data_IF_977765582844
#
_entry.id   IF_977765582844
#
_cell.length_a   1.000
_cell.length_b   1.000
_cell.length_c   1.000
_cell.angle_alpha   90.00
_cell.angle_beta   90.00
_cell.angle_gamma   90.00
#
_symmetry.space_group_name_H-M   'P 1'
#
loop_
_entity.id
_entity.type
_entity.pdbx_description
1 polymer ?
#
# COMPACT_ATOMS: atom_id res chain seq x y z
N UNK A 1 34.89 -13.95 42.47
CA UNK A 1 34.19 -15.20 41.68
C UNK A 1 33.57 -14.28 40.19
N UNK A 2 34.69 -13.81 39.82
CA UNK A 2 34.07 -12.47 38.65
C UNK A 2 33.44 -13.54 37.25
N UNK A 3 31.58 -13.05 37.08
CA UNK A 3 31.42 -13.04 36.35
C UNK A 3 31.96 -12.79 34.98
N UNK A 4 32.47 -13.76 34.35
CA UNK A 4 33.42 -13.63 33.08
C UNK A 4 32.66 -13.42 32.02
N UNK A 5 33.00 -12.04 31.53
CA UNK A 5 32.30 -11.59 30.12
C UNK A 5 32.04 -12.94 28.88
N UNK A 6 30.71 -13.14 28.91
CA UNK A 6 30.26 -14.01 27.98
C UNK A 6 30.58 -13.07 26.86
N UNK A 7 32.03 -13.17 25.68
CA UNK A 7 32.34 -12.98 24.50
C UNK A 7 30.74 -12.65 23.64
N UNK A 8 30.64 -11.55 23.49
CA UNK A 8 29.12 -11.31 22.61
C UNK A 8 29.77 -11.54 21.32
N UNK A 9 30.76 -12.49 21.04
CA UNK A 9 31.25 -13.04 20.07
C UNK A 9 31.14 -14.82 19.95
N UNK A 10 30.35 -15.38 20.76
CA UNK A 10 30.77 -16.87 21.25
C UNK A 10 29.69 -17.30 20.12
N UNK A 11 29.05 -16.94 19.83
CA UNK A 11 27.93 -17.16 18.77
C UNK A 11 28.07 -17.45 17.51
N UNK A 12 28.63 -18.89 16.81
CA UNK A 12 29.13 -19.21 15.85
C UNK A 12 28.44 -18.45 14.89
N UNK A 13 28.96 -18.30 13.52
CA UNK A 13 28.92 -17.58 12.33
C UNK A 13 27.86 -18.62 11.87
N UNK A 14 26.83 -17.43 11.24
CA UNK A 14 25.95 -18.95 10.79
C UNK A 14 26.54 -19.01 9.29
N UNK A 15 25.64 -20.31 8.73
CA UNK A 15 25.95 -21.30 7.45
C UNK A 15 26.06 -20.29 6.54
N UNK A 16 26.26 -20.53 5.73
CA UNK A 16 25.54 -19.47 4.25
C UNK A 16 24.10 -19.38 4.31
N UNK A 17 23.83 -20.82 3.98
CA UNK A 17 22.05 -20.81 4.01
C UNK A 17 21.11 -20.18 5.13
N UNK A 18 21.88 -19.86 6.18
CA UNK A 18 20.59 -19.70 7.69
C UNK A 18 21.04 -17.93 6.69
N UNK A 19 22.21 -17.34 6.84
CA UNK A 19 22.37 -15.82 6.14
C UNK A 19 21.46 -15.91 5.38
N UNK A 20 21.86 -16.34 4.22
CA UNK A 20 20.32 -15.98 3.13
C UNK A 20 19.05 -16.46 3.28
N UNK A 21 18.71 -17.23 4.15
CA UNK A 21 17.44 -17.43 4.71
C UNK A 21 17.16 -16.00 5.81
N UNK A 22 17.80 -15.43 6.66
CA UNK A 22 17.91 -14.46 7.13
C UNK A 22 17.78 -13.20 6.47
N UNK A 23 18.72 -12.73 5.30
CA UNK A 23 18.17 -11.58 4.69
C UNK A 23 16.88 -12.13 3.76
N UNK A 24 17.03 -12.98 3.13
CA UNK A 24 15.63 -13.10 2.35
C UNK A 24 14.41 -12.78 3.04
N UNK A 25 13.95 -13.46 4.47
CA UNK A 25 13.23 -12.74 5.70
C UNK A 25 13.28 -11.33 5.39
N UNK A 26 14.17 -10.72 5.79
CA UNK A 26 14.44 -9.41 5.95
C UNK A 26 13.82 -8.32 5.37
N UNK A 27 14.63 -8.46 4.29
CA UNK A 27 15.05 -7.84 2.79
C UNK A 27 13.56 -8.15 1.79
N UNK A 28 12.93 -8.98 1.84
CA UNK A 28 11.79 -9.33 0.79
C UNK A 28 10.48 -8.49 1.54
N UNK A 29 10.19 -8.36 2.47
CA UNK A 29 9.01 -8.02 3.12
C UNK A 29 9.47 -6.21 2.75
N UNK A 30 10.63 -6.17 3.18
CA UNK A 30 10.77 -3.77 3.08
C UNK A 30 10.70 -4.12 1.92
N UNK A 31 11.36 -5.17 0.65
CA UNK A 31 10.88 -4.97 -0.96
C UNK A 31 9.89 -4.81 -1.33
N UNK A 32 8.68 -5.44 -1.02
CA UNK A 32 7.63 -5.65 -1.45
C UNK A 32 6.63 -4.49 -0.78
N UNK A 33 7.07 -4.05 0.51
CA UNK A 33 5.58 -2.78 0.98
C UNK A 33 6.73 -1.74 0.52
N UNK A 34 7.84 -1.07 -0.16
CA UNK A 34 8.35 -0.38 -0.57
C UNK A 34 8.10 -0.28 -2.18
N UNK A 35 8.09 -1.39 -2.61
CA UNK A 35 7.44 -2.14 -4.25
C UNK A 35 6.04 -1.32 -3.83
N UNK A 36 5.26 -1.84 -3.24
CA UNK A 36 3.76 -1.59 -3.52
C UNK A 36 3.88 0.17 -3.10
N UNK A 37 4.42 0.92 -2.23
CA UNK A 37 4.40 2.43 -1.86
C UNK A 37 5.24 3.07 -3.32
N UNK A 38 5.78 2.23 -4.17
CA UNK A 38 6.17 3.15 -5.11
C UNK A 38 4.94 2.78 -6.34
N UNK A 39 4.45 1.74 -6.44
CA UNK A 39 3.83 1.12 -7.15
C UNK A 39 2.36 2.03 -7.31
N UNK A 40 1.84 2.08 -6.18
CA UNK A 40 0.56 3.08 -5.49
C UNK A 40 0.44 4.25 -6.13
N UNK A 41 1.39 4.64 -5.94
CA UNK A 41 1.87 6.39 -5.94
C UNK A 41 1.74 6.78 -7.67
N UNK A 42 1.85 5.67 -8.60
CA UNK A 42 1.77 5.68 -10.47
C UNK A 42 0.34 4.89 -10.69
N UNK A 43 0.07 4.26 -9.70
CA UNK A 43 -0.87 3.50 -10.19
C UNK A 43 -2.47 4.32 -10.83
N UNK A 44 -2.52 4.52 -11.85
CA UNK A 44 -3.87 5.36 -11.92
C UNK A 44 -4.60 4.07 -12.92
N UNK A 45 -5.74 4.23 -12.76
CA UNK A 45 -7.04 4.06 -13.03
C UNK A 45 -7.18 3.68 -15.14
N UNK A 46 -7.14 4.97 -15.51
CA UNK A 46 -7.03 5.10 -17.28
C UNK A 46 -8.06 4.70 -17.54
N UNK A 47 -8.31 3.17 -18.30
CA UNK A 47 -9.29 3.44 -19.29
C UNK A 47 -9.61 1.91 -18.47
N UNK A 48 -9.19 1.42 -17.25
CA UNK A 48 -9.81 0.35 -16.60
C UNK A 48 -11.02 0.59 -16.11
N UNK A 49 -11.82 -0.26 -15.66
CA UNK A 49 -12.73 -0.66 -14.90
C UNK A 49 -12.73 -0.36 -13.54
N UNK A 50 -13.91 0.73 -12.91
CA UNK A 50 -13.47 1.00 -11.74
C UNK A 50 -13.20 0.00 -10.78
N UNK A 51 -14.03 -1.30 -10.69
CA UNK A 51 -14.37 -2.17 -10.14
C UNK A 51 -12.88 -2.87 -9.83
N UNK A 52 -12.44 -3.39 -11.29
CA UNK A 52 -10.75 -4.01 -11.34
C UNK A 52 -9.54 -3.03 -10.70
N UNK A 53 -9.82 -1.39 -11.11
CA UNK A 53 -8.67 -0.30 -10.32
C UNK A 53 -8.91 -0.57 -8.96
N UNK A 54 -10.34 -0.16 -8.43
CA UNK A 54 -10.47 -0.68 -6.78
C UNK A 54 -9.83 -1.62 -6.10
N UNK A 55 -10.06 -2.81 -6.53
CA UNK A 55 -9.58 -3.61 -6.54
C UNK A 55 -7.94 -4.38 -6.16
N UNK A 56 -7.41 -3.78 -7.55
CA UNK A 56 -5.53 -3.57 -7.16
C UNK A 56 -5.24 -2.67 -6.04
N UNK A 57 -6.03 -1.25 -6.46
CA UNK A 57 -5.77 -0.37 -5.73
C UNK A 57 -5.44 -0.59 -3.86
N UNK A 58 -6.53 -1.36 -3.30
CA UNK A 58 -6.74 -1.71 -2.08
C UNK A 58 -5.53 -2.96 -1.69
N UNK A 59 -5.57 -3.68 -2.37
CA UNK A 59 -4.39 -4.55 -2.75
C UNK A 59 -3.59 -3.84 -2.56
N UNK A 60 -2.87 -2.46 -3.09
CA UNK A 60 -1.98 -2.34 -3.02
C UNK A 60 -1.18 -1.46 -1.51
N UNK A 61 -2.49 -0.88 -1.08
CA UNK A 61 -2.85 -0.25 0.26
C UNK A 61 -2.71 -1.09 1.34
N UNK A 62 -2.94 -2.31 1.74
CA UNK A 62 -2.72 -3.38 2.10
C UNK A 62 -1.39 -4.33 2.37
N UNK A 63 -0.89 -4.33 0.86
CA UNK A 63 0.91 -4.85 0.82
C UNK A 63 2.00 -3.66 1.20
N UNK A 64 1.50 -2.12 0.69
CA UNK A 64 2.58 -1.03 1.22
C UNK A 64 2.40 -0.30 2.88
N UNK A 65 1.44 -0.66 3.38
CA UNK A 65 1.34 -0.85 5.18
C UNK A 65 1.09 0.55 5.17
N UNK A 66 -0.17 1.34 4.47
CA UNK A 66 0.09 2.55 4.15
C UNK A 66 -2.03 2.93 4.63
N UNK A 67 -2.41 1.86 4.82
CA UNK A 67 -3.65 1.04 5.86
C UNK A 67 -4.21 2.66 6.76
N UNK A 68 -3.56 2.76 7.62
CA UNK A 68 -3.89 3.64 8.37
C UNK A 68 -3.18 5.28 8.34
N UNK A 69 -2.81 5.10 7.30
CA UNK A 69 -3.04 6.65 6.93
C UNK A 69 -3.98 7.30 5.81
N UNK A 70 -4.84 7.35 6.80
CA UNK A 70 -6.38 7.45 5.99
C UNK A 70 -6.79 8.85 5.09
N UNK A 71 -5.38 10.34 5.30
CA UNK A 71 -5.72 10.97 4.50
C UNK A 71 -4.61 10.55 3.10
N UNK A 72 -3.42 9.95 3.42
CA UNK A 72 -2.70 9.77 2.26
C UNK A 72 -3.64 8.79 1.07
N UNK A 73 -4.81 7.81 1.92
CA UNK A 73 -5.33 7.08 0.61
C UNK A 73 -6.28 7.85 0.25
N UNK A 74 -6.99 8.81 1.10
CA UNK A 74 -7.80 9.36 0.13
C UNK A 74 -7.07 10.26 -0.86
N UNK A 75 -6.21 10.78 -0.91
CA UNK A 75 -5.14 11.61 -1.77
C UNK A 75 -4.93 11.04 -2.68
N UNK A 76 -4.40 9.48 -2.25
CA UNK A 76 -3.92 8.84 -3.36
C UNK A 76 -5.25 8.37 -4.31
N UNK A 77 -6.26 7.94 -3.77
CA UNK A 77 -7.71 7.79 -4.76
C UNK A 77 -7.92 9.07 -5.68
N UNK A 78 -7.75 10.17 -4.80
CA UNK A 78 -8.71 11.44 -5.50
C UNK A 78 -7.59 11.75 -6.93
N UNK A 79 -6.43 11.61 -6.81
CA UNK A 79 -5.23 11.70 -8.01
C UNK A 79 -5.47 10.52 -8.75
N UNK A 80 -5.45 9.07 -8.49
CA UNK A 80 -5.44 7.87 -9.03
C UNK A 80 -6.57 7.96 -9.51
N UNK A 81 -7.78 7.63 -9.63
CA UNK A 81 -8.84 7.55 -10.09
C UNK A 81 -8.73 8.47 -11.25
N UNK A 82 -9.78 7.64 -12.48
CA UNK A 82 -10.32 8.59 -13.75
C UNK A 82 -10.70 9.89 -12.96
N UNK A 83 -10.28 10.79 -14.34
CA UNK A 83 -10.38 12.52 -13.54
C UNK A 83 -12.20 12.68 -13.68
N UNK A 84 -13.12 12.44 -14.71
CA UNK A 84 -14.86 12.44 -15.14
C UNK A 84 -15.27 12.17 -13.64
N UNK A 85 -14.98 10.76 -12.97
CA UNK A 85 -15.07 10.22 -11.94
C UNK A 85 -14.98 11.10 -10.55
N UNK A 86 -13.97 12.12 -10.57
CA UNK A 86 -13.64 12.58 -9.48
C UNK A 86 -14.07 14.06 -9.93
N UNK A 87 -14.33 14.57 -10.71
CA UNK A 87 -14.75 15.97 -11.43
C UNK A 87 -16.51 15.62 -11.09
N UNK A 88 -16.84 14.81 -10.91
CA UNK A 88 -18.56 14.10 -10.08
C UNK A 88 -18.48 14.00 -9.47
N UNK A 89 -17.36 13.26 -8.56
CA UNK A 89 -17.86 13.33 -6.85
C UNK A 89 -17.75 14.72 -6.17
N UNK A 90 -16.68 15.69 -6.77
CA UNK A 90 -16.73 17.42 -6.41
C UNK A 90 -17.99 17.62 -6.40
N UNK A 91 -19.10 17.82 -8.30
CA UNK A 91 -19.80 18.55 -8.00
C UNK A 91 -21.08 18.14 -7.55
N UNK A 92 -21.55 16.60 -7.20
CA UNK A 92 -22.25 15.91 -5.86
C UNK A 92 -21.71 16.70 -4.98
N UNK A 93 -20.36 17.14 -4.75
CA UNK A 93 -20.36 17.20 -2.94
C UNK A 93 -20.45 16.07 -1.80
N UNK A 94 -19.78 15.09 -2.83
CA UNK A 94 -19.72 13.70 -2.00
C UNK A 94 -18.19 13.50 -1.50
N UNK A 95 -17.70 14.03 -1.44
CA UNK A 95 -16.07 14.06 -0.85
C UNK A 95 -16.23 13.44 -0.17
N UNK A 96 -15.39 12.14 0.65
CA UNK A 96 -14.92 12.40 2.17
C UNK A 96 -13.90 11.86 2.55
N UNK A 97 -13.43 12.16 3.51
CA UNK A 97 -12.27 12.03 4.82
C UNK A 97 -11.57 10.93 5.05
N UNK A 98 -12.23 10.15 4.55
CA UNK A 98 -11.73 8.36 5.19
C UNK A 98 -11.50 8.18 3.74
N UNK A 99 -10.81 6.47 3.56
CA UNK A 99 -10.22 5.92 2.34
C UNK A 99 -11.63 4.95 2.06
N UNK A 100 -11.88 4.66 3.29
CA UNK A 100 -13.15 3.41 2.64
C UNK A 100 -14.48 4.19 2.08
N UNK A 101 -14.59 5.18 2.86
CA UNK A 101 -15.79 6.17 2.53
C UNK A 101 -16.05 6.48 0.53
N UNK A 102 -14.48 7.31 0.45
CA UNK A 102 -14.32 7.63 -0.68
C UNK A 102 -14.22 6.58 -1.91
N UNK A 103 -13.68 5.54 -1.55
CA UNK A 103 -13.69 4.47 -2.36
C UNK A 103 -15.05 3.90 -2.64
N UNK A 104 -16.11 3.74 -1.20
CA UNK A 104 -17.46 3.76 -1.85
C UNK A 104 -17.98 4.52 -2.59
N UNK A 105 -17.84 5.88 -2.54
CA UNK A 105 -18.47 6.97 -3.42
C UNK A 105 -17.81 6.65 -4.98
N UNK A 106 -16.39 6.61 -5.14
CA UNK A 106 -15.84 6.35 -6.36
C UNK A 106 -16.17 4.94 -7.25
N UNK A 107 -16.73 4.06 -6.33
CA UNK A 107 -17.29 2.41 -7.05
C UNK A 107 -19.05 3.36 -7.53
N UNK A 108 -19.44 3.58 -6.02
CA UNK A 108 -20.83 4.04 -6.78
C UNK A 108 -20.61 5.21 -8.25
N UNK A 109 -19.72 6.03 -8.31
CA UNK A 109 -19.89 7.10 -9.29
C UNK A 109 -19.40 6.30 -10.87
N UNK A 110 -18.34 5.87 -10.49
CA UNK A 110 -18.05 5.04 -11.84
C UNK A 110 -18.75 3.82 -12.28
N UNK A 111 -19.44 3.25 -11.56
CA UNK A 111 -20.32 2.01 -11.89
C UNK A 111 -21.25 2.95 -12.52
N UNK A 112 -21.61 4.19 -12.47
CA UNK A 112 -23.09 4.49 -13.10
C UNK A 112 -22.81 5.39 -14.59
N UNK A 113 -21.26 5.64 -14.70
CA UNK A 113 -20.38 6.12 -16.01
C UNK A 113 -20.34 5.21 -17.07
N UNK A 114 -19.93 3.78 -16.37
CA UNK A 114 -19.59 2.76 -17.06
C UNK A 114 -20.66 2.35 -17.69
#
# INVERSE_FOLDING_TARGET
>A
MDKEDEDPLSDPWPTTKALFEELTLRFQVISERDYARHKIENFKQGTMRVDDFMVEFEALVAKSGIKDQEQTVVDLLERNTNREIIKELFKQGRRKTTGDATSTEILQIGRSME
#
